data_IF_024303943803
#
_entry.id   IF_024303943803
#
_cell.length_a   1.000
_cell.length_b   1.000
_cell.length_c   1.000
_cell.angle_alpha   90.00
_cell.angle_beta   90.00
_cell.angle_gamma   90.00
#
_symmetry.space_group_name_H-M   'P 1'
#
loop_
_entity.id
_entity.type
_entity.pdbx_description
1 polymer ?
#
# COMPACT_ATOMS: atom_id res chain seq x y z
N UNK A 1 -22.79 27.60 33.74
CA UNK A 1 -21.91 28.66 33.67
C UNK A 1 -20.33 27.86 34.37
N UNK A 2 -19.46 27.83 33.64
CA UNK A 2 -19.21 27.73 32.02
C UNK A 2 -18.24 26.83 31.35
N UNK A 3 -18.52 25.79 30.50
CA UNK A 3 -17.92 26.24 29.24
C UNK A 3 -16.55 25.95 29.58
N UNK A 4 -15.61 24.86 29.22
CA UNK A 4 -14.33 24.35 28.57
C UNK A 4 -13.95 23.16 28.53
N UNK A 5 -15.39 22.69 27.21
CA UNK A 5 -14.80 21.37 26.35
C UNK A 5 -13.66 21.70 25.36
N UNK A 6 -12.63 21.92 25.92
CA UNK A 6 -11.51 22.21 25.11
C UNK A 6 -11.21 20.60 24.20
N UNK A 7 -11.98 20.68 23.04
CA UNK A 7 -11.79 20.18 22.13
C UNK A 7 -10.09 20.61 21.40
N UNK A 8 -9.41 19.52 21.95
CA UNK A 8 -7.65 19.65 22.05
C UNK A 8 -7.46 19.80 20.42
N UNK A 9 -7.42 20.64 19.63
CA UNK A 9 -6.94 20.59 18.73
C UNK A 9 -5.34 20.38 18.33
N UNK A 10 -5.19 19.34 17.83
CA UNK A 10 -3.85 18.69 18.07
C UNK A 10 -2.90 19.04 16.24
N UNK A 11 -1.60 19.65 16.43
CA UNK A 11 -0.88 19.60 14.93
C UNK A 11 -0.06 18.74 14.81
N UNK A 12 0.19 19.10 13.17
CA UNK A 12 0.96 17.92 12.56
C UNK A 12 2.16 17.76 13.06
N UNK A 13 2.86 18.04 13.60
CA UNK A 13 4.05 18.48 14.63
C UNK A 13 3.78 17.02 15.83
N UNK A 14 2.93 17.67 16.85
CA UNK A 14 2.54 16.85 18.16
C UNK A 14 1.79 15.59 17.18
N UNK A 15 1.22 15.11 16.34
CA UNK A 15 0.63 13.80 15.48
C UNK A 15 1.87 13.16 15.34
N UNK A 16 2.87 13.51 14.96
CA UNK A 16 4.04 12.88 14.75
C UNK A 16 4.49 12.50 15.75
N UNK A 17 4.98 13.17 16.49
CA UNK A 17 5.89 12.95 17.58
C UNK A 17 5.00 11.63 18.62
N UNK A 18 3.33 11.99 18.33
CA UNK A 18 2.99 10.78 19.16
C UNK A 18 2.43 9.45 18.71
N UNK A 19 2.78 9.68 17.02
CA UNK A 19 2.99 8.19 16.23
C UNK A 19 4.03 7.81 16.52
N UNK A 20 5.03 8.15 16.36
CA UNK A 20 6.80 7.96 16.34
C UNK A 20 6.66 7.39 17.81
N UNK A 21 6.21 7.95 18.93
CA UNK A 21 6.22 7.24 20.63
C UNK A 21 5.72 5.98 20.35
N UNK A 22 4.93 5.75 19.72
CA UNK A 22 3.76 4.58 19.71
C UNK A 22 4.55 3.71 19.20
N UNK A 23 4.61 3.86 17.57
CA UNK A 23 5.03 3.04 17.08
C UNK A 23 7.01 2.59 16.75
N UNK A 24 7.67 3.25 17.68
CA UNK A 24 8.64 3.27 18.08
C UNK A 24 9.32 1.58 18.88
N UNK A 25 8.34 1.05 19.99
CA UNK A 25 8.12 -0.32 20.47
C UNK A 25 8.13 -0.81 19.89
N UNK A 26 7.37 -1.19 18.34
CA UNK A 26 7.82 -2.20 17.10
C UNK A 26 8.59 -1.76 16.32
N UNK A 27 9.19 -0.66 15.85
CA UNK A 27 9.98 -0.61 14.62
C UNK A 27 11.04 0.51 14.97
N UNK A 28 12.29 0.84 13.86
CA UNK A 28 13.12 1.91 14.14
C UNK A 28 12.54 2.90 14.26
N UNK A 29 13.35 3.95 14.62
CA UNK A 29 13.03 5.23 14.24
C UNK A 29 12.44 5.75 12.97
N UNK A 30 13.56 5.38 12.04
CA UNK A 30 13.55 5.87 10.45
C UNK A 30 12.20 5.41 10.00
N UNK A 31 12.10 3.45 10.18
CA UNK A 31 10.46 2.71 10.10
C UNK A 31 9.38 4.03 10.29
N UNK A 32 9.11 4.43 11.82
CA UNK A 32 8.66 5.16 12.43
C UNK A 32 8.30 5.86 11.58
N UNK A 33 8.67 6.76 11.19
CA UNK A 33 9.40 8.23 10.83
C UNK A 33 8.75 7.72 9.23
N UNK A 34 9.25 7.12 8.62
CA UNK A 34 8.28 6.56 6.96
C UNK A 34 6.80 5.99 7.46
N UNK A 35 6.53 5.20 8.37
CA UNK A 35 5.51 4.67 8.17
C UNK A 35 4.58 6.11 8.93
N UNK A 36 4.97 7.11 9.32
CA UNK A 36 3.66 8.39 9.72
C UNK A 36 3.64 9.02 8.16
N UNK A 37 5.03 9.34 7.52
CA UNK A 37 4.60 9.78 6.28
C UNK A 37 3.54 9.31 5.29
N UNK A 38 4.26 7.49 5.32
CA UNK A 38 3.03 6.76 4.27
C UNK A 38 1.21 7.15 5.02
N UNK A 39 1.18 6.58 5.96
CA UNK A 39 -0.11 7.13 6.56
C UNK A 39 -0.83 8.12 6.09
N UNK A 40 0.32 9.77 6.55
CA UNK A 40 -0.11 10.75 6.64
C UNK A 40 -0.62 11.45 4.91
N UNK A 41 0.10 10.51 4.01
CA UNK A 41 0.12 11.02 2.39
C UNK A 41 -1.42 9.86 2.10
N UNK A 42 -1.10 9.28 2.68
CA UNK A 42 -2.99 8.24 1.88
C UNK A 42 -3.73 8.58 2.69
N UNK A 43 -4.22 8.84 3.86
CA UNK A 43 -5.26 9.45 4.37
C UNK A 43 -5.72 10.29 4.78
N UNK A 44 -4.53 11.58 4.54
CA UNK A 44 -4.78 13.01 4.73
C UNK A 44 -4.38 13.65 3.52
N UNK A 45 -3.96 13.25 2.64
CA UNK A 45 -3.57 13.63 1.28
C UNK A 45 -2.55 14.86 1.51
N UNK A 46 -1.55 14.71 2.72
CA UNK A 46 -0.70 15.48 2.90
C UNK A 46 0.79 15.08 2.60
N UNK A 47 1.66 15.20 2.10
CA UNK A 47 3.08 14.78 1.57
C UNK A 47 3.70 15.44 2.21
N UNK A 48 5.25 15.06 2.26
CA UNK A 48 6.41 15.43 3.41
C UNK A 48 6.71 16.71 2.86
N UNK A 49 6.74 17.59 1.99
CA UNK A 49 6.98 18.35 1.21
C UNK A 49 5.85 19.69 2.53
N UNK A 50 4.31 19.19 2.28
CA UNK A 50 3.47 19.99 2.64
C UNK A 50 3.54 20.14 4.16
N UNK A 51 4.03 18.90 4.54
CA UNK A 51 4.14 18.64 6.33
C UNK A 51 4.93 19.40 6.89
N UNK A 52 6.29 19.82 6.15
CA UNK A 52 7.40 20.73 6.58
C UNK A 52 7.14 22.00 6.81
N UNK A 53 6.29 22.62 5.53
CA UNK A 53 5.89 23.70 5.47
C UNK A 53 4.69 24.26 6.83
N UNK A 54 3.39 23.10 6.85
CA UNK A 54 2.56 23.29 7.33
C UNK A 54 2.77 22.54 8.85
N UNK A 55 3.40 22.30 9.34
CA UNK A 55 3.56 21.34 10.50
C UNK A 55 3.21 22.09 11.56
N UNK A 56 2.62 23.12 11.73
CA UNK A 56 2.22 23.52 12.84
C UNK A 56 0.36 24.02 12.72
N UNK A 57 -0.36 23.21 11.00
CA UNK A 57 -1.18 23.27 10.76
C UNK A 57 -1.98 22.39 12.05
N UNK A 58 -3.53 22.55 12.29
CA UNK A 58 -4.30 21.90 13.47
C UNK A 58 -5.19 20.92 12.30
N UNK A 59 -4.36 19.62 12.90
CA UNK A 59 -5.84 18.85 12.44
C UNK A 59 -7.43 18.71 12.64
N UNK A 60 -8.12 18.09 11.68
CA UNK A 60 -9.77 18.25 12.49
C UNK A 60 -9.57 16.67 13.40
N UNK A 61 -10.88 16.88 14.16
CA UNK A 61 -10.95 15.95 15.01
C UNK A 61 -11.45 14.47 14.17
N UNK A 62 -12.11 14.16 12.70
CA UNK A 62 -12.28 13.22 11.97
C UNK A 62 -10.95 12.72 11.51
N UNK A 63 -10.15 13.67 11.08
CA UNK A 63 -8.65 13.50 10.88
C UNK A 63 -7.85 12.84 11.78
N UNK A 64 -8.10 13.34 12.44
CA UNK A 64 -7.12 12.94 14.15
C UNK A 64 -8.37 11.12 14.20
N UNK A 65 -9.34 11.40 14.33
CA UNK A 65 -9.30 9.80 14.96
C UNK A 65 -9.36 8.73 13.93
N UNK A 66 -9.24 8.89 12.66
CA UNK A 66 -9.24 8.08 11.35
C UNK A 66 -7.52 7.64 11.78
N UNK A 67 -6.64 8.78 11.51
CA UNK A 67 -5.32 8.39 11.69
C UNK A 67 -5.17 7.39 12.76
N UNK A 68 -5.58 7.59 14.20
CA UNK A 68 -5.49 6.78 15.42
C UNK A 68 -5.90 5.66 15.18
N UNK A 69 -7.12 5.11 14.32
CA UNK A 69 -7.72 3.93 14.12
C UNK A 69 -6.40 3.35 13.09
N UNK A 70 -5.94 3.94 12.32
CA UNK A 70 -4.62 2.75 11.43
C UNK A 70 -3.59 3.06 12.54
N UNK A 71 -3.29 4.04 13.12
CA UNK A 71 -1.87 3.63 13.94
C UNK A 71 -1.97 2.31 14.87
N UNK A 72 -3.86 2.41 15.27
CA UNK A 72 -4.20 1.02 16.27
C UNK A 72 -4.33 -0.66 15.62
N UNK A 73 -4.27 -0.55 14.47
CA UNK A 73 -3.92 -1.32 13.49
C UNK A 73 -2.61 -1.95 13.64
N UNK A 74 -1.47 -1.06 13.48
CA UNK A 74 -0.19 -1.36 13.36
C UNK A 74 0.42 -1.49 14.74
N UNK A 75 -0.13 -0.96 15.78
CA UNK A 75 0.45 -1.05 17.28
C UNK A 75 0.10 -3.04 17.49
N UNK A 76 -1.12 -3.63 16.63
CA UNK A 76 -1.59 -4.92 16.55
C UNK A 76 -0.39 -5.64 15.01
N UNK A 77 0.60 -5.29 15.13
CA UNK A 77 1.85 -5.82 13.89
C UNK A 77 0.69 -5.98 13.26
N UNK A 78 -0.48 -5.62 12.56
CA UNK A 78 -0.88 -5.55 11.27
C UNK A 78 0.30 -4.57 10.18
N UNK A 79 0.76 -5.05 8.92
CA UNK A 79 2.03 -5.16 8.49
C UNK A 79 0.70 -3.26 7.55
N UNK A 80 1.93 -2.09 7.81
CA UNK A 80 1.07 -0.95 7.33
C UNK A 80 0.91 -1.02 5.83
N UNK A 81 1.37 -1.48 4.91
CA UNK A 81 1.01 -1.98 3.33
C UNK A 81 -0.73 -2.78 3.65
N UNK A 82 -1.02 -3.41 4.35
CA UNK A 82 -2.47 -4.03 4.75
C UNK A 82 -3.30 -3.06 4.84
N UNK A 83 -2.81 -1.86 5.78
CA UNK A 83 -3.50 -1.08 6.56
C UNK A 83 -3.48 0.17 5.56
N UNK A 84 -2.81 0.15 4.75
CA UNK A 84 -2.82 1.01 3.20
C UNK A 84 -3.80 0.33 2.70
N UNK A 85 -3.61 -0.69 2.26
CA UNK A 85 -4.24 -2.08 1.15
C UNK A 85 -3.94 -1.76 -0.28
N UNK A 86 -2.84 -1.20 -0.27
CA UNK A 86 -2.07 -1.47 -1.89
C UNK A 86 -0.49 -0.94 -1.41
N UNK A 87 -0.19 -1.12 -2.51
CA UNK A 87 1.66 -0.96 -2.71
C UNK A 87 1.85 -0.46 -4.10
N UNK A 88 2.60 0.95 -4.02
CA UNK A 88 3.03 1.33 -5.50
C UNK A 88 4.40 0.77 -5.89
N UNK A 89 4.72 0.36 -7.16
CA UNK A 89 5.64 -0.51 -7.30
C UNK A 89 5.87 -0.19 -8.92
N UNK A 90 7.08 0.57 -9.69
CA UNK A 90 6.99 0.62 -11.17
C UNK A 90 5.85 1.11 -11.38
N UNK A 91 5.11 2.35 -10.67
CA UNK A 91 4.03 2.81 -11.18
C UNK A 91 2.56 2.07 -11.05
N UNK A 92 3.01 0.96 -10.85
CA UNK A 92 1.59 -0.01 -10.58
C UNK A 92 1.72 0.10 -8.88
N UNK A 93 0.09 0.76 -8.85
CA UNK A 93 -0.56 0.66 -7.56
C UNK A 93 -1.13 -1.12 -7.42
N UNK A 94 -0.80 -1.61 -7.07
CA UNK A 94 -1.07 -3.11 -6.24
C UNK A 94 -2.12 -3.42 -5.26
N UNK A 95 -2.85 -3.81 -4.92
CA UNK A 95 -3.71 -4.37 -4.42
C UNK A 95 -3.52 -5.14 -2.97
N UNK A 96 -3.40 -5.20 -1.91
CA UNK A 96 -2.88 -5.80 -0.79
C UNK A 96 -4.07 -6.31 0.25
N UNK A 97 -3.82 -7.31 0.63
CA UNK A 97 -4.85 -7.54 2.31
C UNK A 97 -4.00 -8.56 2.99
N UNK A 98 -4.81 -9.09 3.93
CA UNK A 98 -4.32 -10.75 4.36
C UNK A 98 -4.40 -11.89 3.77
N UNK A 99 -4.72 -11.81 2.39
CA UNK A 99 -5.19 -12.61 1.34
C UNK A 99 -4.43 -12.96 0.63
N UNK A 100 -3.20 -12.22 0.23
CA UNK A 100 -1.98 -11.81 -0.41
C UNK A 100 -0.75 -11.67 0.00
N UNK A 101 0.39 -12.15 -0.07
CA UNK A 101 1.88 -11.98 -0.04
C UNK A 101 1.48 -10.38 -0.10
N UNK A 102 2.39 -9.64 0.59
CA UNK A 102 2.57 -8.50 0.48
C UNK A 102 4.21 -8.67 -0.74
N UNK A 103 4.27 -7.89 -2.18
CA UNK A 103 4.83 -7.85 -2.75
C UNK A 103 6.43 -7.51 -2.35
N UNK A 104 7.18 -8.12 -3.15
CA UNK A 104 8.65 -7.94 -1.90
C UNK A 104 9.76 -7.70 -3.76
N UNK A 105 10.48 -6.57 -3.25
CA UNK A 105 11.45 -6.21 -4.01
C UNK A 105 12.13 -7.25 -5.40
N UNK A 106 12.83 -8.39 -4.81
CA UNK A 106 13.34 -9.66 -5.77
C UNK A 106 12.02 -10.18 -6.42
N UNK A 107 10.84 -9.89 -6.28
CA UNK A 107 10.08 -10.59 -7.39
C UNK A 107 9.97 -9.50 -8.33
N UNK A 108 10.34 -7.67 -8.30
CA UNK A 108 10.83 -6.69 -9.40
C UNK A 108 11.60 -7.04 -10.21
N UNK A 109 12.74 -7.60 -9.23
CA UNK A 109 13.85 -7.66 -9.96
C UNK A 109 13.43 -9.02 -11.29
N UNK A 110 13.18 -9.91 -10.46
CA UNK A 110 12.37 -11.51 -11.20
C UNK A 110 11.70 -11.00 -12.68
N UNK A 111 10.86 -9.94 -12.31
CA UNK A 111 10.36 -9.40 -13.78
C UNK A 111 11.14 -8.64 -14.68
N UNK A 112 11.88 -7.77 -14.13
CA UNK A 112 12.70 -6.95 -14.94
C UNK A 112 13.56 -8.22 -15.71
N UNK A 113 14.19 -9.05 -14.65
CA UNK A 113 14.87 -10.15 -16.03
C UNK A 113 13.83 -10.75 -17.17
N UNK A 114 13.17 -11.00 -16.57
CA UNK A 114 11.84 -11.56 -17.99
C UNK A 114 11.96 -10.95 -19.17
N UNK A 115 11.33 -9.54 -18.67
CA UNK A 115 11.06 -8.56 -20.05
C UNK A 115 11.88 -8.40 -21.01
N UNK A 116 13.74 -8.82 -19.90
CA UNK A 116 14.58 -8.68 -21.17
C UNK A 116 14.57 -9.44 -22.28
N UNK A 117 13.85 -10.47 -22.16
CA UNK A 117 13.80 -11.49 -23.16
C UNK A 117 12.84 -11.59 -24.36
N UNK A 118 12.75 -9.96 -24.46
CA UNK A 118 11.43 -9.49 -25.70
C UNK A 118 10.48 -10.37 -26.05
N UNK A 119 9.96 -10.49 -24.53
CA UNK A 119 8.54 -11.15 -24.89
C UNK A 119 7.74 -10.43 -25.32
N UNK A 120 7.08 -10.85 -27.10
CA UNK A 120 6.48 -10.65 -27.93
C UNK A 120 5.52 -11.42 -28.60
N UNK A 121 4.38 -11.41 -28.61
CA UNK A 121 2.80 -12.69 -28.92
C UNK A 121 3.22 -13.49 -28.30
N UNK A 122 3.59 -13.79 -27.07
CA UNK A 122 3.64 -14.80 -26.21
C UNK A 122 2.71 -14.95 -25.16
N UNK A 123 1.83 -16.54 -24.92
CA UNK A 123 1.08 -16.81 -23.68
C UNK A 123 1.93 -16.98 -22.35
N UNK A 124 1.84 -16.92 -21.59
CA UNK A 124 2.52 -16.55 -20.56
C UNK A 124 1.59 -17.23 -19.29
N UNK A 125 2.02 -17.68 -18.63
CA UNK A 125 0.96 -18.24 -17.08
C UNK A 125 2.08 -17.54 -15.87
N UNK A 126 1.41 -17.36 -14.95
CA UNK A 126 1.72 -16.72 -13.79
C UNK A 126 1.12 -17.68 -12.90
N UNK A 127 1.80 -18.60 -12.17
CA UNK A 127 1.31 -19.87 -11.24
C UNK A 127 1.34 -19.19 -9.53
N UNK A 128 0.26 -18.61 -8.85
CA UNK A 128 0.68 -18.02 -7.63
C UNK A 128 0.84 -17.01 -7.56
N UNK A 129 -0.07 -16.25 -8.46
CA UNK A 129 -0.35 -14.95 -9.17
C UNK A 129 -0.69 -14.30 -8.09
N UNK A 130 -1.08 -14.38 -6.88
CA UNK A 130 -1.56 -13.69 -5.26
C UNK A 130 -2.03 -12.13 -5.70
N UNK A 131 -1.39 -11.27 -5.50
CA UNK A 131 -1.81 -9.82 -5.82
C UNK A 131 -1.97 -9.27 -7.47
N UNK A 132 -1.36 -10.59 -7.68
CA UNK A 132 -1.32 -10.06 -9.51
C UNK A 132 -0.11 -9.21 -9.97
N UNK A 133 1.19 -9.46 -9.06
CA UNK A 133 2.18 -8.37 -9.04
C UNK A 133 2.78 -8.63 -10.29
N UNK A 134 2.78 -9.98 -11.31
CA UNK A 134 3.97 -10.67 -11.81
C UNK A 134 3.06 -10.15 -13.17
N UNK A 135 2.00 -11.03 -13.16
CA UNK A 135 1.12 -11.02 -14.20
C UNK A 135 0.87 -9.31 -14.78
N UNK A 136 0.62 -8.54 -13.83
CA UNK A 136 -0.01 -6.93 -14.17
C UNK A 136 1.63 -6.52 -14.55
N UNK A 137 2.70 -6.92 -13.64
CA UNK A 137 3.97 -6.30 -14.34
C UNK A 137 4.32 -6.28 -15.84
N UNK A 138 4.16 -7.98 -16.14
CA UNK A 138 4.44 -8.78 -17.62
C UNK A 138 3.57 -8.33 -18.53
N UNK A 139 2.28 -7.98 -18.25
CA UNK A 139 1.04 -7.06 -18.89
C UNK A 139 1.59 -5.81 -19.69
N UNK A 140 2.00 -5.21 -18.49
CA UNK A 140 2.32 -3.51 -18.64
C UNK A 140 3.56 -3.45 -19.76
N UNK A 141 4.81 -4.28 -19.45
CA UNK A 141 5.86 -4.31 -20.31
C UNK A 141 6.04 -5.42 -21.52
N UNK A 142 5.25 -6.12 -21.86
CA UNK A 142 5.34 -7.27 -22.82
C UNK A 142 4.20 -6.97 -24.16
N UNK A 143 4.64 -6.76 -25.17
CA UNK A 143 3.73 -6.44 -26.52
C UNK A 143 3.33 -7.74 -26.94
N UNK A 144 1.84 -7.26 -27.16
CA UNK A 144 1.07 -8.16 -27.93
C UNK A 144 1.02 -9.90 -26.49
N UNK A 145 1.65 -9.83 -25.46
CA UNK A 145 1.44 -10.94 -24.68
C UNK A 145 -0.08 -10.84 -24.52
N UNK A 146 -0.68 -12.73 -24.28
CA UNK A 146 -1.65 -13.13 -23.05
C UNK A 146 -0.98 -13.68 -22.10
N UNK A 147 -1.44 -13.04 -20.72
CA UNK A 147 -0.92 -13.41 -19.28
C UNK A 147 -2.03 -13.96 -18.51
N UNK A 148 -1.65 -15.43 -18.29
CA UNK A 148 -2.61 -16.13 -17.18
C UNK A 148 -2.25 -15.90 -15.96
N UNK A 149 -3.44 -15.83 -15.06
CA UNK A 149 -2.85 -15.52 -13.75
C UNK A 149 -3.68 -16.56 -12.74
N UNK A 150 -2.93 -17.71 -12.28
CA UNK A 150 -3.76 -18.65 -11.74
C UNK A 150 -3.34 -18.16 -9.99
N UNK A 151 -3.60 -19.28 -9.10
CA UNK A 151 -3.84 -19.01 -8.03
C UNK A 151 -5.12 -20.23 -7.25
N UNK A 152 -4.32 -20.77 -6.26
CA UNK A 152 -5.78 -21.79 -5.57
C UNK A 152 -6.36 -20.81 -4.80
N UNK A 153 -6.30 -19.97 -4.07
CA UNK A 153 -6.85 -18.65 -3.56
C UNK A 153 -7.65 -18.05 -4.38
N UNK A 154 -9.13 -18.49 -3.95
CA UNK A 154 -10.23 -17.27 -4.60
C UNK A 154 -10.19 -15.87 -4.16
N UNK A 155 -9.94 -15.82 -2.72
CA UNK A 155 -9.58 -14.40 -2.06
C UNK A 155 -8.39 -13.92 -2.62
N UNK A 156 -7.23 -14.61 -3.02
CA UNK A 156 -6.01 -13.52 -3.83
C UNK A 156 -6.19 -13.26 -5.51
N UNK A 157 -7.73 -14.10 -5.89
CA UNK A 157 -7.97 -13.68 -7.27
C UNK A 157 -8.59 -12.71 -7.40
N UNK A 158 -9.71 -12.58 -6.06
CA UNK A 158 -10.25 -11.23 -5.94
C UNK A 158 -9.60 -10.16 -5.95
N UNK A 159 -8.20 -10.31 -4.95
CA UNK A 159 -7.28 -9.26 -4.80
C UNK A 159 -6.99 -8.51 -6.57
N UNK A 160 -6.06 -9.36 -7.17
CA UNK A 160 -5.72 -9.50 -8.68
C UNK A 160 -6.52 -8.86 -9.37
N UNK A 161 -7.59 -9.14 -9.34
CA UNK A 161 -8.92 -8.41 -10.17
C UNK A 161 -9.32 -6.60 -10.09
N UNK A 162 -9.15 -6.67 -8.40
CA UNK A 162 -9.28 -4.92 -8.11
C UNK A 162 -8.96 -4.28 -9.17
N UNK A 163 -7.32 -4.02 -9.98
CA UNK A 163 -6.76 -3.47 -10.73
C UNK A 163 -7.42 -3.70 -12.26
N UNK A 164 -8.16 -4.65 -12.74
CA UNK A 164 -8.18 -5.68 -13.94
C UNK A 164 -9.53 -4.92 -14.43
N UNK A 165 -9.34 -3.79 -14.86
CA UNK A 165 -10.25 -3.15 -16.01
C UNK A 165 -10.26 -3.47 -17.57
N UNK A 166 -9.27 -4.30 -17.59
CA UNK A 166 -8.39 -5.07 -19.01
C UNK A 166 -9.31 -6.35 -18.69
N UNK A 167 -9.68 -7.10 -19.92
CA UNK A 167 -10.47 -8.27 -20.12
C UNK A 167 -9.66 -9.34 -20.61
N UNK A 168 -8.41 -9.10 -19.66
CA UNK A 168 -7.02 -10.12 -20.26
C UNK A 168 -7.00 -11.42 -19.32
N UNK A 169 -7.74 -11.86 -18.17
CA UNK A 169 -7.18 -13.10 -17.49
C UNK A 169 -8.27 -14.02 -17.62
N UNK A 170 -7.63 -15.08 -17.77
CA UNK A 170 -8.71 -16.52 -18.11
C UNK A 170 -8.02 -17.06 -16.75
N UNK A 171 -8.64 -17.05 -15.59
CA UNK A 171 -8.45 -17.89 -14.38
C UNK A 171 -9.52 -19.06 -14.41
N UNK A 172 -8.28 -20.00 -14.04
CA UNK A 172 -8.69 -21.81 -13.76
C UNK A 172 -8.64 -21.67 -12.39
N UNK A 173 -9.54 -22.60 -11.61
CA UNK A 173 -9.52 -23.15 -10.01
C UNK A 173 -9.20 -24.84 -10.77
#
# INVERSE_FOLDING_TARGET
MSCLDVKKTMKLKELKELTQAKLLKIYGIEESRSIFHLLLNEFLGIDVINFHINGDKKISLDSLNLFNEKISLIEKEIPVQYVIGHVIIEGLKIFVNKSVLIPRPETVDLCNWIIQKKLNDQVILDIGTGSGLIALFLKKNSNNCVIHAWDNSEKALRVAKKKCKTKLFRYKF
#
